data_IF_740805277523
#
_entry.id   IF_740805277523
#
_cell.length_a   1.000
_cell.length_b   1.000
_cell.length_c   1.000
_cell.angle_alpha   90.00
_cell.angle_beta   90.00
_cell.angle_gamma   90.00
#
_symmetry.space_group_name_H-M   'P 1'
#
loop_
_entity.id
_entity.type
_entity.pdbx_description
1 polymer ?
#
# COMPACT_ATOMS: atom_id res chain seq x y z
N UNK A 1 6.20 -1.38 41.38
CA UNK A 1 5.00 -0.84 41.02
C UNK A 1 5.02 -1.24 39.36
N UNK A 2 3.85 -1.77 39.17
CA UNK A 2 3.09 -2.41 37.63
C UNK A 2 3.90 -2.82 36.30
N UNK A 3 3.80 -3.98 36.52
CA UNK A 3 4.03 -4.87 35.17
C UNK A 3 2.59 -4.14 34.30
N UNK A 4 3.15 -3.87 33.21
CA UNK A 4 2.55 -3.93 31.90
C UNK A 4 2.75 -4.36 30.91
N UNK A 5 3.82 -5.45 30.67
CA UNK A 5 3.95 -6.47 29.42
C UNK A 5 2.35 -6.97 29.24
N UNK A 6 1.73 -6.06 28.19
CA UNK A 6 0.98 -6.93 27.53
C UNK A 6 1.46 -7.50 26.45
N UNK A 7 1.12 -8.91 26.63
CA UNK A 7 1.20 -9.89 25.84
C UNK A 7 0.09 -9.83 24.35
N UNK A 8 0.33 -9.17 23.42
CA UNK A 8 0.24 -8.57 22.36
C UNK A 8 0.28 -9.95 21.15
N UNK A 9 -0.20 -10.93 21.30
CA UNK A 9 -0.57 -11.80 20.18
C UNK A 9 -1.11 -10.85 19.08
N UNK A 10 -0.53 -9.99 18.09
CA UNK A 10 -0.78 -9.47 17.65
C UNK A 10 -1.92 -10.13 16.23
N UNK A 11 -3.18 -10.34 16.45
CA UNK A 11 -4.37 -10.50 15.23
C UNK A 11 -4.01 -9.58 14.33
N UNK A 12 -3.46 -10.35 13.17
CA UNK A 12 -3.16 -9.99 12.14
C UNK A 12 -4.49 -9.51 11.42
N UNK A 13 -4.88 -7.95 11.31
CA UNK A 13 -6.11 -7.32 10.52
C UNK A 13 -5.64 -6.41 9.68
N UNK A 14 -6.60 -6.02 8.24
CA UNK A 14 -6.25 -4.86 7.45
C UNK A 14 -7.16 -3.82 8.04
N UNK A 15 -7.00 -2.86 7.82
CA UNK A 15 -6.88 -1.29 8.19
C UNK A 15 -7.04 -0.71 7.15
N UNK A 16 -8.23 0.09 7.14
CA UNK A 16 -8.27 1.51 6.19
C UNK A 16 -8.29 2.63 6.27
N UNK A 17 -6.73 2.95 6.05
CA UNK A 17 -5.66 4.47 5.78
C UNK A 17 -6.09 5.78 5.53
N UNK A 18 -6.88 5.74 4.56
CA UNK A 18 -7.66 6.16 3.37
C UNK A 18 -8.53 5.93 2.34
N UNK A 19 -9.52 6.72 1.56
CA UNK A 19 -10.73 5.94 1.47
C UNK A 19 -10.02 5.43 -0.26
N UNK A 20 -10.29 3.59 -0.56
CA UNK A 20 -9.63 3.18 -1.44
C UNK A 20 -7.70 2.59 -0.85
N UNK A 21 -7.41 2.96 0.04
CA UNK A 21 -6.26 2.61 0.30
C UNK A 21 -6.34 1.69 1.87
N UNK A 22 -6.12 0.35 1.72
CA UNK A 22 -5.68 -0.94 2.96
C UNK A 22 -4.70 -1.25 3.03
N UNK A 23 -4.43 -1.62 4.68
CA UNK A 23 -2.81 -1.69 4.85
C UNK A 23 -3.18 -3.10 6.08
N UNK A 24 -2.07 -4.40 5.39
CA UNK A 24 -2.54 -5.74 6.66
C UNK A 24 -1.34 -4.76 7.79
N UNK A 25 -1.94 -5.17 8.94
CA UNK A 25 -0.90 -4.41 9.82
C UNK A 25 -1.37 -5.76 11.39
N UNK A 26 -0.62 -5.46 12.14
CA UNK A 26 -0.06 -6.42 13.56
C UNK A 26 -0.62 -5.52 14.56
N UNK A 27 -0.86 -4.23 13.89
CA UNK A 27 -0.99 -3.38 14.99
C UNK A 27 -2.32 -3.48 16.22
N UNK A 28 -1.87 -3.30 17.32
CA UNK A 28 -3.58 -2.83 18.06
C UNK A 28 -4.30 -2.01 18.05
N UNK A 29 -5.72 -2.10 17.64
CA UNK A 29 -6.45 -1.52 17.43
C UNK A 29 -6.06 0.28 17.95
N UNK A 30 -6.25 0.51 18.99
CA UNK A 30 -5.83 1.13 19.91
C UNK A 30 -5.05 2.63 19.32
N UNK A 31 -4.00 2.28 18.45
CA UNK A 31 -2.57 2.47 17.78
C UNK A 31 -3.17 3.18 16.41
N UNK A 32 -4.58 2.22 15.91
CA UNK A 32 -5.01 2.55 14.52
C UNK A 32 -4.95 4.42 14.30
N UNK A 33 -5.39 5.07 15.22
CA UNK A 33 -5.80 6.69 14.51
C UNK A 33 -4.54 7.40 14.76
N UNK A 34 -3.52 6.82 15.38
CA UNK A 34 -2.09 6.74 15.16
C UNK A 34 -2.02 6.89 13.79
N UNK A 35 -2.02 5.80 13.61
CA UNK A 35 -0.61 5.32 12.00
C UNK A 35 -1.91 6.03 10.88
N UNK A 36 -3.24 6.40 10.83
CA UNK A 36 -4.13 6.86 9.95
C UNK A 36 -4.03 8.47 10.17
N UNK A 37 -3.57 8.90 11.39
CA UNK A 37 -2.89 10.89 11.54
C UNK A 37 -1.67 10.63 10.57
N UNK A 38 -0.38 9.99 10.87
CA UNK A 38 0.45 9.54 9.65
C UNK A 38 0.60 9.81 8.56
N UNK A 39 -0.77 8.69 8.09
CA UNK A 39 -1.07 8.64 6.77
C UNK A 39 -1.58 9.84 5.94
N UNK A 40 -2.39 10.38 6.71
CA UNK A 40 -3.05 11.68 6.13
C UNK A 40 -2.14 12.93 6.52
N UNK A 41 -1.03 12.65 6.64
CA UNK A 41 -0.54 13.74 7.25
C UNK A 41 -0.79 14.74 7.99
N UNK A 42 -1.45 14.66 9.00
CA UNK A 42 -1.09 15.49 10.21
C UNK A 42 -0.24 15.72 10.99
N UNK A 43 -0.10 16.55 12.01
CA UNK A 43 1.18 16.37 12.82
C UNK A 43 1.21 15.45 14.39
N UNK A 44 2.24 15.00 14.37
CA UNK A 44 2.53 14.03 15.88
C UNK A 44 1.32 14.89 16.38
N UNK A 45 0.29 13.73 17.84
CA UNK A 45 -0.36 14.74 18.53
C UNK A 45 0.65 14.75 19.60
N UNK A 46 1.00 15.32 20.45
CA UNK A 46 1.63 15.67 21.79
C UNK A 46 1.48 14.99 22.73
N UNK A 47 -0.02 14.53 23.14
CA UNK A 47 -0.19 13.80 23.91
C UNK A 47 0.13 11.74 23.56
N UNK A 48 0.61 11.94 22.52
CA UNK A 48 0.75 10.52 22.49
C UNK A 48 1.54 9.64 23.01
N UNK A 49 1.91 8.62 23.15
CA UNK A 49 3.14 7.57 23.96
C UNK A 49 3.53 7.27 23.17
N UNK A 50 4.79 6.70 23.14
CA UNK A 50 5.54 6.16 21.67
C UNK A 50 4.98 5.43 21.34
N UNK A 51 4.35 4.33 21.68
CA UNK A 51 3.38 3.11 20.94
C UNK A 51 2.92 3.99 19.53
N UNK A 52 1.89 4.84 20.23
CA UNK A 52 1.17 5.99 19.27
C UNK A 52 1.98 6.75 18.22
N UNK A 53 3.18 7.37 18.82
CA UNK A 53 3.84 8.15 17.90
C UNK A 53 4.89 7.13 16.98
N UNK A 54 5.04 6.18 17.31
CA UNK A 54 5.81 4.80 16.49
C UNK A 54 4.70 4.89 15.32
N UNK A 55 3.19 4.35 15.38
CA UNK A 55 2.48 3.76 14.79
C UNK A 55 2.06 5.50 13.62
N UNK A 56 2.18 6.35 14.27
CA UNK A 56 1.78 7.98 13.58
C UNK A 56 3.49 7.83 12.61
N UNK A 57 4.57 7.64 13.03
CA UNK A 57 5.51 7.42 12.38
C UNK A 57 5.53 6.27 10.71
N UNK A 58 5.05 5.49 11.23
CA UNK A 58 4.99 4.53 10.25
C UNK A 58 3.79 5.02 9.34
N UNK A 59 2.80 5.58 9.69
CA UNK A 59 1.59 5.94 8.41
C UNK A 59 2.55 7.38 7.56
N UNK A 60 3.19 7.84 8.22
CA UNK A 60 3.76 9.05 7.56
C UNK A 60 4.85 8.18 6.61
N UNK A 61 5.50 6.95 6.49
CA UNK A 61 6.32 6.58 5.75
C UNK A 61 5.76 5.75 4.96
N UNK A 62 4.50 4.81 4.78
CA UNK A 62 3.86 4.69 3.84
C UNK A 62 3.56 5.12 3.38
N UNK A 63 2.56 6.93 3.64
CA UNK A 63 2.07 7.40 2.52
C UNK A 63 3.71 8.31 1.83
N UNK A 64 4.88 8.32 2.50
CA UNK A 64 5.89 8.84 1.93
C UNK A 64 6.19 7.67 0.53
N UNK A 65 6.33 6.49 1.22
CA UNK A 65 6.26 5.15 0.17
C UNK A 65 5.11 4.99 -0.91
N UNK A 66 4.63 5.62 -0.93
CA UNK A 66 3.44 5.32 -1.50
C UNK A 66 3.60 6.55 -2.83
N UNK A 67 3.33 7.81 -1.99
CA UNK A 67 3.91 9.14 -3.34
C UNK A 67 5.36 8.86 -4.39
N UNK A 68 6.34 8.32 -3.46
CA UNK A 68 7.50 8.07 -4.44
C UNK A 68 7.85 6.74 -4.73
N UNK A 69 6.16 5.85 -5.24
CA UNK A 69 5.36 4.65 -6.17
C UNK A 69 6.60 3.62 -5.68
N UNK A 70 7.46 3.18 -4.48
CA UNK A 70 7.84 2.48 -3.93
C UNK A 70 6.71 1.10 -3.10
N UNK A 71 5.36 2.12 -2.83
CA UNK A 71 4.35 0.99 -2.62
C UNK A 71 3.32 1.58 -3.75
N UNK A 72 2.15 0.41 -3.95
CA UNK A 72 1.31 1.15 -4.53
C UNK A 72 -0.03 0.20 -4.12
N UNK A 73 -1.68 0.94 -4.29
CA UNK A 73 -1.97 0.46 -4.24
C UNK A 73 -2.72 -0.46 -5.20
N UNK A 74 -3.18 -1.96 -4.93
CA UNK A 74 -3.36 -3.23 -5.87
C UNK A 74 -4.23 -2.65 -5.84
N UNK A 75 -4.99 -2.73 -7.36
CA UNK A 75 -6.44 -2.33 -7.73
C UNK A 75 -7.51 -3.56 -7.67
N UNK A 76 -7.01 -5.02 -7.08
CA UNK A 76 -7.92 -6.04 -7.34
C UNK A 76 -8.31 -5.83 -5.43
N UNK A 77 -8.03 -5.65 -4.55
CA UNK A 77 -8.61 -5.76 -3.41
C UNK A 77 -7.76 -4.24 -2.28
N UNK A 78 -7.62 -3.07 -3.20
CA UNK A 78 -6.96 -2.21 -2.73
C UNK A 78 -5.83 -1.62 -1.75
N UNK A 79 -5.02 -3.22 -1.27
CA UNK A 79 -4.35 -3.29 -0.76
C UNK A 79 -2.78 -2.26 -1.17
N UNK A 80 -2.38 -1.81 -0.19
CA UNK A 80 -0.92 -1.12 0.05
C UNK A 80 0.18 -2.22 -0.13
N UNK A 81 0.59 -2.19 -1.12
CA UNK A 81 1.47 -3.76 -1.38
C UNK A 81 3.29 -2.84 -2.47
N UNK A 82 4.15 -2.86 -2.26
CA UNK A 82 5.28 -3.02 -2.80
C UNK A 82 5.00 -3.26 -4.32
N UNK A 83 5.52 -2.28 -4.92
CA UNK A 83 5.35 -2.14 -6.06
C UNK A 83 6.08 -3.33 -7.12
N UNK A 84 6.82 -4.39 -6.85
CA UNK A 84 7.26 -5.08 -7.38
C UNK A 84 6.66 -6.41 -7.40
N UNK A 85 5.59 -6.64 -6.00
CA UNK A 85 4.12 -7.65 -5.59
C UNK A 85 3.19 -7.42 -7.20
N UNK A 86 3.06 -6.06 -7.01
CA UNK A 86 1.62 -5.40 -8.43
C UNK A 86 2.05 -5.85 -9.36
N UNK A 87 3.21 -6.70 -9.99
CA UNK A 87 3.38 -6.77 -11.36
C UNK A 87 3.51 -8.28 -11.47
N UNK A 88 3.47 -9.52 -10.64
CA UNK A 88 3.45 -10.66 -10.59
C UNK A 88 1.49 -11.31 -11.24
N UNK A 89 0.84 -9.70 -10.99
CA UNK A 89 -0.75 -10.29 -11.41
C UNK A 89 -1.16 -10.01 -12.76
N UNK A 90 0.01 -9.58 -13.92
CA UNK A 90 0.14 -9.07 -15.29
C UNK A 90 0.43 -10.55 -16.31
N UNK A 91 0.58 -11.94 -15.58
CA UNK A 91 0.45 -12.74 -16.91
C UNK A 91 -1.20 -12.91 -17.35
N UNK A 92 -1.34 -11.90 -17.69
CA UNK A 92 -2.78 -11.85 -18.78
C UNK A 92 -1.76 -10.97 -20.19
N UNK A 93 -0.76 -11.67 -20.64
CA UNK A 93 -0.46 -11.08 -22.30
C UNK A 93 -1.17 -11.52 -23.06
N UNK A 94 -1.90 -10.42 -23.37
CA UNK A 94 -2.78 -10.03 -24.37
C UNK A 94 -1.50 -9.99 -25.55
N UNK A 95 -1.54 -11.18 -26.23
CA UNK A 95 -1.00 -11.13 -27.40
C UNK A 95 -1.62 -10.46 -28.56
N UNK A 96 -1.57 -9.26 -28.72
CA UNK A 96 -1.69 -8.91 -29.90
C UNK A 96 -0.98 -9.61 -30.80
N UNK A 97 -1.95 -9.80 -32.11
CA UNK A 97 -2.02 -10.23 -33.15
C UNK A 97 -2.63 -9.33 -34.17
N UNK A 98 -1.47 -8.48 -34.77
CA UNK A 98 -1.55 -7.47 -35.38
C UNK A 98 -0.24 -8.14 -36.64
N UNK A 99 -0.78 -9.00 -37.37
CA UNK A 99 -0.14 -10.25 -38.28
C UNK A 99 0.59 -9.12 -39.42
N UNK A 100 1.91 -9.02 -39.33
CA UNK A 100 2.79 -8.92 -40.35
C UNK A 100 2.20 -9.96 -41.64
N UNK A 101 1.12 -9.29 -42.72
CA UNK A 101 1.17 -9.54 -43.88
C UNK A 101 1.64 -8.39 -45.13
N UNK A 102 2.96 -8.64 -45.40
CA UNK A 102 3.37 -8.96 -46.58
C UNK A 102 3.46 -6.86 -47.23
N UNK A 103 4.84 -6.45 -47.30
CA UNK A 103 5.70 -6.01 -48.48
C UNK A 103 4.73 -5.88 -49.58
N UNK A 104 4.63 -4.88 -50.24
CA UNK A 104 4.57 -3.92 -51.56
C UNK A 104 5.31 -4.64 -52.81
N UNK A 105 4.62 -5.34 -53.71
CA UNK A 105 5.21 -4.04 -54.67
C UNK A 105 4.24 -3.34 -55.73
N UNK A 106 4.18 -1.97 -56.03
CA UNK A 106 4.26 -1.09 -57.58
C UNK A 106 3.32 -2.10 -58.64
N UNK A 107 2.22 -1.74 -59.81
CA UNK A 107 2.75 -1.91 -60.85
C UNK A 107 1.01 -0.91 -61.32
N UNK A 108 1.38 -0.07 -62.27
CA UNK A 108 0.48 0.78 -63.42
C UNK A 108 -0.65 0.49 -64.05
N UNK A 109 -1.83 1.17 -64.15
CA UNK A 109 -2.28 0.98 -65.03
C UNK A 109 -3.37 2.17 -65.69
#
# INVERSE_FOLDING_TARGET
MLNAQQNSKGNFMVVDLAEGILVGSLMPKDNLPALRSGFAGYPANPRWNVIKYRAWKMGRQLRQSLDEGDLVVRSTDFMLVPAQESSATQIGKVKQPSDRFLSTPMVLA
#
